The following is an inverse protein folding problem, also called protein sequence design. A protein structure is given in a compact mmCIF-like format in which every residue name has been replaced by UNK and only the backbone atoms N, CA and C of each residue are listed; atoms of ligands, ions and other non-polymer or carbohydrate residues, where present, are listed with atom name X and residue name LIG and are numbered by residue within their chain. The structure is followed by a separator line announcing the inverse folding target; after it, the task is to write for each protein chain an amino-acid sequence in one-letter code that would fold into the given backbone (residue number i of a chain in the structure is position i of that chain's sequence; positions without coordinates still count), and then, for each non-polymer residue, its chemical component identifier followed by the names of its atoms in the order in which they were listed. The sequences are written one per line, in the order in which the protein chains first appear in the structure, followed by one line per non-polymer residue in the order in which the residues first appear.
data_IF_849830434819
#
_entry.id   IF_849830434819
#
_cell.length_a   1.000
_cell.length_b   1.000
_cell.length_c   1.000
_cell.angle_alpha   90.00
_cell.angle_beta   90.00
_cell.angle_gamma   90.00
#
_symmetry.space_group_name_H-M   'P 1'
#
loop_
_entity.id
_entity.type
_entity.pdbx_description
1 polymer ?
#
# COMPACT_ATOMS: atom_id res chain seq x y z
N UNK A 1 -3.86 -6.81 5.08
CA UNK A 1 -4.03 -5.65 5.51
C UNK A 1 -5.72 -5.64 6.04
N UNK A 2 -5.77 -5.41 7.64
CA UNK A 2 -6.96 -5.39 8.27
C UNK A 2 -7.87 -3.78 7.94
N UNK A 3 -9.15 -3.39 7.74
CA UNK A 3 -9.76 -3.03 7.97
C UNK A 3 -9.59 -2.33 8.50
N UNK A 4 -10.10 -2.47 10.33
CA UNK A 4 -10.01 -1.35 10.74
C UNK A 4 -7.95 -1.66 11.41
N UNK A 5 -7.34 -0.82 11.71
CA UNK A 5 -5.84 -0.89 12.30
C UNK A 5 -6.10 -0.06 13.37
N UNK A 6 -6.74 0.45 14.41
CA UNK A 6 -6.89 0.98 15.52
C UNK A 6 -6.20 -0.04 16.73
N UNK A 7 -6.19 -0.99 16.97
CA UNK A 7 -6.29 -1.59 17.92
C UNK A 7 -4.72 -1.41 17.87
N UNK A 8 -4.04 -1.15 16.57
CA UNK A 8 -2.32 -1.31 17.29
C UNK A 8 -1.44 0.28 16.96
N UNK A 9 -2.61 1.31 17.50
CA UNK A 9 -2.23 2.67 17.24
C UNK A 9 -2.79 3.21 18.74
N UNK A 10 -4.10 2.42 19.18
CA UNK A 10 -4.64 3.47 20.10
C UNK A 10 -4.32 3.05 21.49
N UNK A 11 -3.94 4.41 22.09
CA UNK A 11 -3.24 4.04 23.57
C UNK A 11 -1.46 3.95 23.28
N UNK A 12 -1.22 3.82 22.38
CA UNK A 12 0.34 3.77 21.81
C UNK A 12 1.32 4.39 22.29
N UNK A 13 2.02 5.13 23.28
CA UNK A 13 2.67 6.07 23.29
C UNK A 13 3.95 6.24 22.59
N UNK A 14 4.33 5.37 21.84
CA UNK A 14 5.59 5.66 21.54
C UNK A 14 5.59 6.43 20.01
N UNK A 15 6.70 6.68 19.45
CA UNK A 15 6.98 7.66 18.21
C UNK A 15 6.81 6.31 17.14
N UNK A 16 6.90 7.24 15.96
CA UNK A 16 6.69 6.22 14.24
C UNK A 16 7.86 5.13 14.22
N UNK A 17 9.22 5.96 14.42
CA UNK A 17 10.78 5.38 14.79
C UNK A 17 10.25 4.44 15.78
N UNK A 18 10.40 4.25 17.05
CA UNK A 18 10.06 3.50 17.71
C UNK A 18 8.85 2.22 17.64
N UNK A 19 7.85 2.81 16.81
CA UNK A 19 6.56 1.69 16.62
C UNK A 19 6.77 1.08 15.76
N UNK A 20 7.76 1.07 14.72
CA UNK A 20 8.29 0.50 13.58
C UNK A 20 9.43 0.14 13.74
N UNK A 21 10.19 0.00 14.67
CA UNK A 21 11.90 -0.24 14.80
C UNK A 21 11.62 -2.20 14.61
N UNK A 22 10.76 -2.63 15.62
CA UNK A 22 10.24 -3.70 16.16
C UNK A 22 10.56 -4.39 14.73
N UNK A 23 9.73 -4.16 13.43
CA UNK A 23 9.62 -4.67 12.13
C UNK A 23 10.95 -4.56 11.49
N UNK A 24 11.73 -3.63 11.62
CA UNK A 24 12.75 -3.27 10.47
C UNK A 24 14.31 -4.02 10.42
N UNK A 25 14.52 -4.61 9.41
CA UNK A 25 15.23 -5.58 9.29
C UNK A 25 16.49 -4.94 9.77
N UNK A 26 16.91 -3.39 9.59
CA UNK A 26 17.80 -2.55 9.99
C UNK A 26 17.25 -1.50 11.75
N UNK A 27 18.15 -2.17 12.80
CA UNK A 27 17.89 -1.53 14.08
C UNK A 27 17.94 -0.08 14.28
N UNK A 28 19.01 0.70 13.40
CA UNK A 28 19.33 1.95 13.13
C UNK A 28 18.24 2.74 13.02
N UNK A 29 18.43 3.85 13.30
CA UNK A 29 17.25 5.13 13.40
C UNK A 29 17.07 5.58 12.58
N UNK A 30 18.44 6.08 11.28
CA UNK A 30 18.86 6.57 10.12
C UNK A 30 17.99 5.58 9.18
N UNK A 31 17.76 4.33 9.09
CA UNK A 31 16.95 3.21 8.33
C UNK A 31 15.52 3.34 8.59
N UNK A 32 15.24 3.12 9.72
CA UNK A 32 13.72 3.63 9.87
C UNK A 32 12.91 5.11 9.49
N UNK A 33 13.88 5.90 10.19
CA UNK A 33 13.42 7.24 9.05
C UNK A 33 13.63 7.38 7.85
N UNK A 34 14.53 7.08 7.20
CA UNK A 34 14.72 7.05 5.58
C UNK A 34 13.71 6.49 5.05
N UNK A 35 12.83 5.25 5.22
CA UNK A 35 12.03 3.88 5.28
C UNK A 35 11.03 5.13 5.60
N UNK A 36 10.45 5.80 6.86
CA UNK A 36 9.41 6.25 7.07
C UNK A 36 8.93 8.02 6.07
N UNK A 37 10.48 8.03 5.87
CA UNK A 37 10.63 9.94 5.19
C UNK A 37 9.48 8.85 3.42
N UNK A 38 10.08 7.82 2.86
CA UNK A 38 9.82 7.37 1.46
C UNK A 38 8.17 6.84 1.62
N UNK A 39 7.87 7.21 2.79
CA UNK A 39 6.51 7.35 3.16
C UNK A 39 5.64 8.28 3.42
N UNK A 40 6.04 9.30 3.11
CA UNK A 40 5.65 10.73 3.99
C UNK A 40 5.91 10.69 5.09
N UNK A 41 6.29 10.30 6.00
CA UNK A 41 6.32 11.00 7.42
C UNK A 41 8.03 11.66 7.61
N UNK A 42 8.43 12.52 7.48
CA UNK A 42 9.59 13.47 7.14
C UNK A 42 9.92 14.01 8.79
N UNK A 43 10.93 14.65 8.85
CA UNK A 43 11.73 15.15 9.81
C UNK A 43 10.53 15.10 10.97
N UNK A 44 9.95 16.27 12.02
CA UNK A 44 9.23 15.53 12.92
C UNK A 44 8.25 15.03 12.83
N UNK A 45 7.57 15.00 11.96
CA UNK A 45 6.49 13.68 11.63
C UNK A 45 6.68 12.04 12.35
N UNK A 46 8.22 11.62 11.87
CA UNK A 46 8.59 10.50 12.48
C UNK A 46 8.71 10.62 13.49
N UNK A 47 8.44 11.52 14.50
CA UNK A 47 8.37 11.54 16.21
C UNK A 47 7.02 11.36 16.53
N UNK A 48 5.90 11.75 15.64
CA UNK A 48 5.10 11.23 16.43
C UNK A 48 4.28 10.43 16.87
N UNK A 49 3.49 10.83 17.99
CA UNK A 49 2.97 9.67 18.61
C UNK A 49 2.16 8.63 17.96
N UNK A 50 1.87 7.44 17.90
CA UNK A 50 1.01 6.47 17.43
C UNK A 50 0.00 6.48 17.79
N UNK A 51 -0.60 6.78 19.14
CA UNK A 51 -1.80 7.33 19.17
C UNK A 51 -2.62 8.59 18.65
N UNK A 52 -2.14 9.47 18.09
CA UNK A 52 -2.49 11.07 17.46
C UNK A 52 -2.55 10.38 15.94
N UNK A 53 -2.34 9.38 15.26
CA UNK A 53 -2.13 9.53 13.93
C UNK A 53 -3.82 9.74 12.88
N UNK A 54 -4.23 10.35 12.35
CA UNK A 54 -5.11 10.19 11.42
C UNK A 54 -5.44 8.81 10.58
N UNK A 55 -6.38 8.62 10.33
CA UNK A 55 -6.37 7.45 9.25
C UNK A 55 -5.34 7.20 8.30
N UNK A 56 -5.51 8.07 7.53
CA UNK A 56 -4.54 7.59 6.41
C UNK A 56 -3.00 7.68 6.67
N UNK A 57 -2.10 8.22 8.25
CA UNK A 57 -1.04 8.17 8.44
C UNK A 57 -0.93 6.43 8.71
N UNK A 58 -2.36 6.40 9.72
CA UNK A 58 -2.38 4.73 10.18
C UNK A 58 -2.21 3.74 9.22
N UNK A 59 -2.58 3.85 8.30
CA UNK A 59 -2.61 3.20 6.78
C UNK A 59 -1.49 3.09 6.44
N UNK A 60 -0.73 4.00 5.99
CA UNK A 60 0.75 4.19 5.83
C UNK A 60 1.65 3.43 6.67
N UNK A 61 1.65 4.10 8.11
CA UNK A 61 2.71 3.37 9.28
C UNK A 61 2.38 1.64 9.21
N UNK A 62 0.81 1.13 8.83
CA UNK A 62 0.68 -0.48 8.74
C UNK A 62 1.35 -0.96 7.34
N UNK A 63 1.54 -0.07 6.06
CA UNK A 63 1.80 -0.53 5.27
C UNK A 63 3.34 -0.75 5.18
N UNK A 64 3.69 0.66 5.61
CA UNK A 64 5.10 0.70 6.02
C UNK A 64 5.62 -0.90 7.19
N UNK A 65 5.25 -1.03 7.90
CA UNK A 65 5.19 -2.16 8.69
C UNK A 65 5.08 -3.36 8.36
N UNK A 66 4.37 -3.73 7.46
CA UNK A 66 3.75 -5.38 6.44
C UNK A 66 5.27 -5.13 5.48
N UNK A 67 5.48 -3.80 4.63
CA UNK A 67 6.96 -4.13 3.78
C UNK A 67 8.19 -4.62 4.69
N UNK A 68 8.55 -4.06 5.72
CA UNK A 68 10.15 -3.80 6.63
C UNK A 68 9.84 -5.62 6.97
N UNK A 69 8.67 -5.92 7.32
CA UNK A 69 8.39 -7.68 8.31
C UNK A 69 9.58 -8.45 7.48
N UNK A 70 9.77 -8.45 5.89
CA UNK A 70 10.06 -9.01 5.38
C UNK A 70 9.51 -10.18 4.31
N UNK A 71 8.40 -9.93 4.32
CA UNK A 71 7.14 -10.45 3.58
C UNK A 71 7.38 -10.45 2.10
N UNK A 72 7.49 -11.21 1.24
CA UNK A 72 7.64 -11.25 -0.02
C UNK A 72 6.49 -11.90 -1.01
N UNK A 73 5.32 -11.51 0.09
CA UNK A 73 3.85 -11.46 -1.00
C UNK A 73 3.59 -10.85 0.16
N UNK A 74 2.32 -9.64 -0.58
CA UNK A 74 1.53 -8.48 0.07
C UNK A 74 0.42 -8.62 -0.42
N UNK A 75 -0.79 -8.73 0.04
CA UNK A 75 -2.33 -9.29 0.12
C UNK A 75 -2.93 -7.57 0.49
N UNK A 76 -3.83 -7.27 -0.81
CA UNK A 76 -4.60 -5.54 -0.36
C UNK A 76 -5.75 -6.18 -0.83
N UNK A 77 -6.87 -5.35 -0.35
CA UNK A 77 -8.09 -5.05 -0.30
C UNK A 77 -8.17 -3.63 -0.18
N UNK A 78 -8.39 -2.83 -1.15
CA UNK A 78 -8.70 -1.39 -1.42
C UNK A 78 -7.72 -0.76 -0.65
N UNK A 79 -6.62 -0.36 -0.66
CA UNK A 79 -5.91 -0.13 -0.22
C UNK A 79 -5.25 1.82 -0.07
N UNK A 80 -6.31 1.97 -1.02
CA UNK A 80 -6.35 3.38 -1.44
C UNK A 80 -7.26 4.22 -0.47
N UNK A 81 -8.27 3.26 -0.17
CA UNK A 81 -9.43 3.77 0.46
C UNK A 81 -8.93 5.05 1.70
N UNK A 82 -9.83 6.01 1.82
CA UNK A 82 -9.45 7.22 2.79
C UNK A 82 -7.97 7.51 2.80
N UNK A 83 -7.54 7.60 1.59
CA UNK A 83 -5.93 8.58 1.34
C UNK A 83 -6.40 9.47 0.28
N UNK A 84 -5.37 10.60 0.64
CA UNK A 84 -5.46 11.76 0.03
C UNK A 84 -4.77 11.41 -0.96
N UNK A 85 -4.46 11.82 -2.32
CA UNK A 85 -3.89 12.28 -3.35
C UNK A 85 -2.06 11.85 -2.93
N UNK A 86 -1.67 12.65 -2.06
CA UNK A 86 -0.43 12.58 -1.60
C UNK A 86 -0.05 11.26 -1.42
N UNK A 87 -0.99 10.63 -0.37
CA UNK A 87 -0.18 9.56 0.41
C UNK A 87 -0.67 8.07 -0.30
N UNK A 88 -1.75 8.42 -1.85
CA UNK A 88 -1.87 7.37 -2.89
C UNK A 88 -0.44 7.54 -3.59
N UNK A 89 0.12 8.67 -3.93
CA UNK A 89 0.93 8.59 -4.89
C UNK A 89 2.33 8.28 -4.00
N UNK A 90 2.59 8.15 -2.80
CA UNK A 90 3.91 7.78 -2.15
C UNK A 90 3.50 6.10 -1.57
N UNK A 91 2.67 5.96 -1.62
CA UNK A 91 1.95 4.63 -1.29
C UNK A 91 2.74 3.99 -2.68
N UNK A 92 2.20 4.34 -3.76
CA UNK A 92 2.38 3.72 -5.07
C UNK A 92 3.95 3.88 -5.85
N UNK A 93 4.90 4.89 -5.35
CA UNK A 93 6.30 4.77 -5.37
C UNK A 93 6.91 3.93 -4.69
N UNK A 94 5.91 3.64 -3.22
CA UNK A 94 6.53 2.43 -2.04
C UNK A 94 6.68 1.19 -2.55
N UNK A 95 5.18 0.43 -3.04
CA UNK A 95 4.89 -0.50 -4.31
C UNK A 95 5.57 -1.05 -5.13
N UNK A 96 5.97 -0.11 -5.84
CA UNK A 96 6.14 0.07 -7.04
C UNK A 96 7.97 -0.89 -6.48
N UNK A 97 8.95 -0.51 -5.65
CA UNK A 97 10.05 -0.90 -5.17
C UNK A 97 10.01 -2.18 -4.29
N UNK A 98 8.85 -2.87 -3.85
CA UNK A 98 8.66 -3.75 -3.35
C UNK A 98 9.09 -4.69 -4.16
N UNK A 99 10.20 -5.42 -4.15
CA UNK A 99 10.47 -6.71 -4.27
C UNK A 99 10.12 -7.49 -4.66
N UNK A 100 9.19 -8.23 -3.85
CA UNK A 100 7.87 -9.16 -3.86
C UNK A 100 6.76 -9.41 -4.72
N UNK A 101 5.79 -9.94 -4.62
CA UNK A 101 4.55 -10.22 -5.41
C UNK A 101 3.39 -9.22 -4.86
N UNK A 102 2.88 -8.49 -4.93
CA UNK A 102 1.49 -8.07 -4.57
C UNK A 102 0.41 -8.20 -5.39
N UNK A 103 -0.43 -8.68 -4.67
CA UNK A 103 -1.94 -8.83 -5.21
C UNK A 103 -2.95 -8.02 -4.26
N UNK A 104 -3.53 -7.66 -5.18
CA UNK A 104 -4.74 -6.45 -4.61
C UNK A 104 -6.24 -5.96 -5.51
N UNK A 105 -7.02 -6.16 -4.94
CA UNK A 105 -8.37 -5.76 -5.34
C UNK A 105 -8.92 -3.88 -4.65
N UNK A 106 -9.18 -3.45 -6.04
CA UNK A 106 -9.05 -1.89 -5.94
C UNK A 106 -10.10 -1.25 -7.35
N UNK A 107 -10.55 -0.12 -6.81
CA UNK A 107 -11.44 0.73 -7.89
C UNK A 107 -10.56 1.86 -7.92
N UNK A 108 -8.82 2.39 -7.33
CA UNK A 108 -8.44 3.31 -7.93
C UNK A 108 -7.92 3.17 -9.00
N UNK A 109 -8.24 3.94 -10.51
CA UNK A 109 -7.31 3.75 -11.68
C UNK A 109 -6.00 3.85 -11.96
N UNK A 110 -5.81 4.94 -11.36
CA UNK A 110 -4.43 5.50 -11.08
C UNK A 110 -3.49 4.66 -10.28
N UNK A 111 -4.10 4.00 -9.31
CA UNK A 111 -3.29 3.34 -8.27
C UNK A 111 -3.01 2.03 -9.17
N UNK A 112 -4.45 1.14 -9.91
CA UNK A 112 -4.09 -0.11 -10.55
C UNK A 112 -2.96 0.15 -11.78
N UNK A 113 -3.33 1.20 -12.18
CA UNK A 113 -2.99 1.42 -13.22
C UNK A 113 -1.12 1.51 -13.42
N UNK A 114 -0.84 2.22 -12.09
CA UNK A 114 0.65 2.44 -11.82
C UNK A 114 1.58 1.30 -11.09
N UNK A 115 0.45 0.50 -10.36
CA UNK A 115 1.14 -0.69 -9.66
C UNK A 115 1.32 -2.18 -10.49
N UNK A 116 -0.26 -2.18 -11.20
CA UNK A 116 -0.59 -3.58 -11.74
C UNK A 116 0.15 -3.99 -12.98
N UNK A 117 1.14 -4.94 -13.60
CA UNK A 117 1.60 -5.50 -14.57
C UNK A 117 0.65 -6.43 -15.18
N UNK A 118 -0.22 -6.89 -14.44
CA UNK A 118 -1.59 -8.73 -14.52
C UNK A 118 -2.83 -8.44 -13.83
N UNK A 119 -3.34 -8.67 -14.66
CA UNK A 119 -4.97 -8.14 -14.46
C UNK A 119 -5.44 -9.22 -14.63
N UNK A 120 -6.81 -10.04 -13.38
CA UNK A 120 -6.79 -10.76 -12.75
C UNK A 120 -8.51 -10.32 -12.71
N UNK A 121 -9.61 -10.58 -14.01
CA UNK A 121 -10.74 -10.49 -13.72
C UNK A 121 -12.02 -11.70 -13.66
N UNK A 122 -12.68 -11.58 -12.70
CA UNK A 122 -13.90 -12.81 -12.34
C UNK A 122 -14.73 -12.08 -12.65
N UNK A 123 -15.42 -12.79 -14.26
CA UNK A 123 -16.54 -12.60 -14.50
C UNK A 123 -17.91 -13.42 -13.79
N UNK A 124 -18.94 -12.76 -13.66
CA UNK A 124 -20.20 -12.91 -12.93
C UNK A 124 -20.49 -14.49 -13.19
N UNK A 125 -20.09 -15.21 -14.01
CA UNK A 125 -20.54 -16.54 -14.25
C UNK A 125 -19.36 -17.48 -14.09
N UNK A 126 -18.42 -16.91 -13.28
CA UNK A 126 -17.42 -17.53 -12.11
C UNK A 126 -16.01 -17.36 -13.17
N UNK A 127 -16.11 -16.85 -14.68
CA UNK A 127 -14.79 -17.02 -15.86
C UNK A 127 -13.64 -16.35 -15.35
N UNK A 128 -12.56 -16.48 -14.99
CA UNK A 128 -11.71 -15.82 -14.74
C UNK A 128 -10.74 -15.49 -16.52
N UNK A 129 -10.51 -14.50 -16.35
CA UNK A 129 -9.86 -13.84 -17.28
C UNK A 129 -8.50 -12.90 -16.76
N UNK A 130 -7.50 -13.71 -17.18
CA UNK A 130 -5.91 -13.38 -16.61
C UNK A 130 -5.11 -13.00 -17.75
N UNK A 131 -4.48 -11.93 -17.84
CA UNK A 131 -4.02 -11.24 -18.63
C UNK A 131 -2.79 -10.25 -17.73
N UNK A 132 -1.14 -10.65 -18.79
CA UNK A 132 -0.32 -9.95 -18.66
C UNK A 132 -0.06 -8.29 -19.05
N UNK A 133 -0.65 -7.30 -18.71
CA UNK A 133 -0.71 -6.53 -19.63
C UNK A 133 -0.85 -4.95 -18.19
N UNK A 134 -1.02 -3.69 -19.01
CA UNK A 134 -1.12 -2.83 -17.95
C UNK A 134 -2.83 -2.59 -17.82
N UNK A 135 -3.54 -2.07 -16.85
CA UNK A 135 -4.80 -1.86 -16.61
C UNK A 135 -5.47 -1.36 -17.79
N UNK A 136 -4.73 0.10 -18.13
CA UNK A 136 -5.53 0.89 -19.37
C UNK A 136 -5.56 0.16 -20.63
N UNK A 137 -4.30 -1.02 -21.20
CA UNK A 137 -4.17 -1.60 -22.11
C UNK A 137 -5.44 -3.25 -22.21
N UNK A 138 -5.73 -3.37 -20.91
CA UNK A 138 -6.75 -4.47 -20.70
C UNK A 138 -8.29 -3.66 -20.94
N UNK A 139 -8.64 -2.09 -20.34
CA UNK A 139 -9.84 -1.85 -20.66
C UNK A 139 -10.09 -1.56 -21.98
N UNK A 140 -8.83 -0.84 -22.95
CA UNK A 140 -8.73 -1.15 -24.42
C UNK A 140 -9.56 -1.91 -24.65
N UNK A 141 -8.31 -3.37 -24.43
CA UNK A 141 -8.74 -4.61 -25.28
C UNK A 141 -10.78 -5.22 -25.28
N UNK A 142 -11.13 -4.45 -23.81
CA UNK A 142 -12.57 -5.09 -23.59
C UNK A 142 -13.57 -3.71 -24.32
N UNK A 143 -13.43 -2.82 -24.47
CA UNK A 143 -13.80 -1.79 -25.48
C UNK A 143 -13.93 -2.70 -27.10
N UNK A 144 -12.94 -3.19 -27.48
CA UNK A 144 -12.70 -3.41 -28.85
C UNK A 144 -13.62 -5.06 -28.94
N UNK A 145 -13.63 -5.57 -27.70
CA UNK A 145 -14.08 -6.98 -27.92
C UNK A 145 -15.63 -6.59 -27.82
N UNK A 146 -16.18 -5.35 -27.36
CA UNK A 146 -17.65 -5.00 -26.93
C UNK A 146 -18.25 -4.84 -28.29
N UNK A 147 -17.45 -3.52 -28.93
CA UNK A 147 -17.71 -3.03 -30.49
C UNK A 147 -17.49 -4.18 -31.70
N UNK A 148 -17.08 -5.04 -31.18
CA UNK A 148 -16.74 -6.28 -32.38
C UNK A 148 -18.11 -7.42 -32.65
#
# INVERSE_FOLDING_TARGET
MPKDNSAFFEGVDLDLVEWLRPYSPDQHDSYVRGFLGRMLFTGEESLKKAKVLSGGEKVRCMLSRMMMSGANALLFDNPTDHLDLESITSLNKALIKFPGTIVFAGHDHEFIQTVANRIIEILPDGTIVDKLMSYDDYIQMKIEQEEA
#
